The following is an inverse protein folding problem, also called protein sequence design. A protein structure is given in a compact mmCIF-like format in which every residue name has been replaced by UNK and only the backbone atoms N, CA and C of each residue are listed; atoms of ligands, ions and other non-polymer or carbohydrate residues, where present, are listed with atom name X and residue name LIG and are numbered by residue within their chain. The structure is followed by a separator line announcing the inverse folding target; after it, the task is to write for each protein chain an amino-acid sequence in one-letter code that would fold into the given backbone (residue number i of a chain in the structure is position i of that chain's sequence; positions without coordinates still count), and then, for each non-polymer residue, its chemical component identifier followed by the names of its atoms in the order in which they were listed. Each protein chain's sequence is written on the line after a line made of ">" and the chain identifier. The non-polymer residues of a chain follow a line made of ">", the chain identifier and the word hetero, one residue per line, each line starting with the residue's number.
data_IF_172071299332
#
_entry.id   IF_172071299332
#
_cell.length_a   1.000
_cell.length_b   1.000
_cell.length_c   1.000
_cell.angle_alpha   90.00
_cell.angle_beta   90.00
_cell.angle_gamma   90.00
#
_symmetry.space_group_name_H-M   'P 1'
#
loop_
_entity.id
_entity.type
_entity.pdbx_description
1 polymer ?
#
# COMPACT_ATOMS: atom_id res chain seq x y z
N UNK A 1 0.54 12.69 8.97
CA UNK A 1 -1.05 12.53 8.64
C UNK A 1 -1.79 12.05 10.20
N UNK A 2 -2.08 12.97 10.22
CA UNK A 2 -3.09 12.43 11.42
C UNK A 2 -4.30 11.68 11.12
N UNK A 3 -5.13 11.22 10.19
CA UNK A 3 -5.97 11.15 9.81
C UNK A 3 -6.06 9.45 10.10
N UNK A 4 -6.70 8.55 10.94
CA UNK A 4 -6.81 7.42 11.24
C UNK A 4 -7.85 6.51 9.74
N UNK A 5 -8.73 6.85 9.22
CA UNK A 5 -9.41 6.50 8.21
C UNK A 5 -8.79 7.63 7.11
N UNK A 6 -8.64 6.95 6.01
CA UNK A 6 -8.75 7.41 4.58
C UNK A 6 -9.85 8.21 4.05
N UNK A 7 -10.02 9.18 3.98
CA UNK A 7 -11.30 9.54 3.14
C UNK A 7 -11.37 10.42 2.26
N UNK A 8 -11.62 9.93 0.97
CA UNK A 8 -11.72 10.48 -0.38
C UNK A 8 -13.16 11.20 -0.74
N UNK A 9 -12.93 12.03 -0.65
CA UNK A 9 -14.29 12.84 -1.46
C UNK A 9 -14.31 13.37 -2.48
N UNK A 10 -14.99 12.78 -3.73
CA UNK A 10 -15.30 13.06 -5.22
C UNK A 10 -16.52 13.92 -5.32
N UNK A 11 -15.91 15.19 -5.50
CA UNK A 11 -17.05 16.48 -5.87
C UNK A 11 -17.84 15.97 -7.58
N UNK A 12 -16.95 15.44 -8.19
CA UNK A 12 -17.73 15.03 -9.81
C UNK A 12 -17.70 13.33 -9.96
N UNK A 13 -18.66 13.38 -10.68
CA UNK A 13 -18.80 11.62 -11.13
C UNK A 13 -17.87 11.63 -12.05
N UNK A 14 -16.44 11.70 -11.94
CA UNK A 14 -15.10 11.12 -12.31
C UNK A 14 -15.29 9.80 -12.30
N UNK A 15 -15.94 8.90 -12.08
CA UNK A 15 -15.91 7.41 -11.54
C UNK A 15 -16.65 6.51 -11.52
N UNK A 16 -17.28 5.32 -12.18
CA UNK A 16 -18.08 4.90 -12.50
C UNK A 16 -18.55 3.89 -10.84
N UNK A 17 -19.69 3.97 -9.95
CA UNK A 17 -19.98 4.06 -8.76
C UNK A 17 -19.56 2.43 -8.91
N UNK A 18 -19.44 1.80 -9.45
CA UNK A 18 -19.08 0.20 -9.71
C UNK A 18 -17.41 0.45 -9.55
N UNK A 19 -16.39 1.28 -9.62
CA UNK A 19 -14.64 0.99 -9.88
C UNK A 19 -14.88 1.63 -8.04
N UNK A 20 -15.78 2.41 -7.04
CA UNK A 20 -15.32 2.51 -6.09
C UNK A 20 -14.90 1.71 -4.76
N UNK A 21 -15.31 0.11 -4.94
CA UNK A 21 -14.94 -0.75 -4.29
C UNK A 21 -13.41 -0.84 -4.39
N UNK A 22 -12.97 -1.23 -5.72
CA UNK A 22 -11.87 -1.70 -6.10
C UNK A 22 -10.82 -0.37 -6.10
N UNK A 23 -11.11 0.72 -5.98
CA UNK A 23 -10.22 1.66 -5.57
C UNK A 23 -10.51 1.87 -4.22
N UNK A 24 -10.84 1.48 -3.41
CA UNK A 24 -10.93 1.99 -1.58
C UNK A 24 -9.76 0.57 -1.32
N UNK A 25 -10.30 -0.38 -2.27
CA UNK A 25 -9.61 -2.39 -1.70
C UNK A 25 -8.04 -1.60 -1.92
N UNK A 26 -7.45 -1.29 -3.35
CA UNK A 26 -6.14 -0.78 -3.39
C UNK A 26 -5.72 0.43 -2.56
N UNK A 27 -6.32 1.67 -2.00
CA UNK A 27 -6.26 2.33 -1.29
C UNK A 27 -6.01 1.95 -0.32
N UNK A 28 -6.65 1.05 0.74
CA UNK A 28 -6.60 0.16 1.65
C UNK A 28 -5.56 -0.72 1.97
N UNK A 29 -5.10 -1.64 0.80
CA UNK A 29 -3.89 -2.32 1.07
C UNK A 29 -2.63 -1.66 0.89
N UNK A 30 -2.53 -0.10 -0.05
CA UNK A 30 -1.25 0.34 -0.16
C UNK A 30 -1.32 1.60 1.36
N UNK A 31 -2.24 1.57 1.62
CA UNK A 31 -2.39 2.63 3.11
C UNK A 31 -1.60 1.66 4.57
N UNK A 32 -2.40 0.66 4.47
CA UNK A 32 -2.54 -0.11 5.46
C UNK A 32 -3.56 0.36 5.98
N UNK A 33 -4.61 0.99 6.27
CA UNK A 33 -6.07 1.39 7.23
C UNK A 33 -7.37 1.41 6.39
N UNK A 34 -8.44 2.03 7.54
CA UNK A 34 -9.73 2.10 6.91
C UNK A 34 -10.03 2.59 5.48
N UNK A 35 -10.10 2.67 4.43
CA UNK A 35 -10.69 3.59 3.47
C UNK A 35 -12.18 3.75 3.26
N UNK A 36 -12.83 5.14 3.22
CA UNK A 36 -13.98 5.60 2.19
C UNK A 36 -13.48 6.28 0.99
N UNK A 37 -14.37 5.70 0.10
CA UNK A 37 -14.41 6.70 -1.07
C UNK A 37 -15.97 7.24 -1.19
N UNK A 38 -15.99 8.28 -1.04
CA UNK A 38 -17.88 9.04 -1.26
C UNK A 38 -17.95 9.91 -2.36
N UNK A 39 -18.87 10.10 -3.02
CA UNK A 39 -19.00 10.43 -4.01
C UNK A 39 -20.27 11.44 -3.56
N UNK A 40 -20.11 12.67 -4.04
CA UNK A 40 -21.51 13.63 -4.02
C UNK A 40 -22.84 13.16 -4.71
N UNK A 41 -23.66 13.16 -3.93
CA UNK A 41 -25.10 12.79 -4.94
C UNK A 41 -26.05 14.10 -4.76
N UNK A 42 -26.57 14.60 -5.33
CA UNK A 42 -27.88 15.85 -5.39
C UNK A 42 -28.98 15.14 -5.69
N UNK A 43 -29.57 14.67 -4.55
CA UNK A 43 -30.97 14.11 -4.87
C UNK A 43 -31.98 14.54 -5.02
N UNK A 44 -33.15 14.49 -5.40
CA UNK A 44 -34.34 14.40 -6.16
C UNK A 44 -35.39 15.80 -5.16
N UNK A 45 -34.56 15.97 -4.11
CA UNK A 45 -35.49 16.52 -2.77
C UNK A 45 -34.38 18.05 -3.31
N UNK A 46 -33.32 17.78 -3.62
CA UNK A 46 -32.64 18.91 -3.58
C UNK A 46 -31.19 19.24 -2.30
N UNK A 47 -31.64 17.82 -1.57
CA UNK A 47 -30.29 17.74 -0.70
C UNK A 47 -29.11 16.82 -1.56
N UNK A 48 -28.10 17.84 -0.37
CA UNK A 48 -26.93 16.56 -0.82
C UNK A 48 -26.52 15.56 0.13
N UNK A 49 -26.14 14.24 -0.37
CA UNK A 49 -25.36 13.30 0.22
C UNK A 49 -24.07 12.78 -0.49
N UNK A 50 -22.99 12.20 0.64
CA UNK A 50 -21.81 11.75 0.58
C UNK A 50 -22.30 9.50 0.14
N UNK A 51 -22.20 9.30 -0.39
CA UNK A 51 -22.34 7.90 -1.00
C UNK A 51 -21.38 7.00 -1.42
N UNK A 52 -21.13 5.94 -0.81
CA UNK A 52 -19.95 5.44 -1.73
C UNK A 52 -19.25 3.76 -0.89
N UNK A 53 -18.36 3.40 -0.96
CA UNK A 53 -17.87 2.37 -0.53
C UNK A 53 -16.99 2.68 0.88
N UNK A 54 -16.89 1.63 1.53
CA UNK A 54 -16.18 1.21 3.34
C UNK A 54 -15.12 0.02 2.51
N UNK A 55 -14.08 0.33 2.60
CA UNK A 55 -13.25 -0.84 3.33
C UNK A 55 -12.63 -0.69 4.25
N UNK A 56 -12.56 -1.92 5.72
CA UNK A 56 -11.50 -2.22 6.23
C UNK A 56 -10.46 -2.96 6.10
N UNK A 57 -9.11 -2.25 6.90
CA UNK A 57 -7.97 -3.46 6.88
C UNK A 57 -8.06 -4.75 8.08
N UNK A 58 -8.28 -5.74 7.29
CA UNK A 58 -8.40 -7.09 8.39
C UNK A 58 -7.67 -7.43 9.12
N UNK A 59 -6.12 -7.19 8.76
CA UNK A 59 -5.36 -7.24 9.30
C UNK A 59 -4.99 -6.33 10.67
N UNK A 60 -5.50 -5.37 10.87
CA UNK A 60 -5.79 -4.27 11.90
C UNK A 60 -6.56 -4.84 12.88
N UNK A 61 -6.46 -4.09 14.49
CA UNK A 61 -7.35 -4.10 15.69
C UNK A 61 -9.02 -4.23 15.16
N UNK A 62 -9.45 -2.91 14.35
CA UNK A 62 -10.65 -3.02 13.95
C UNK A 62 -11.18 -3.63 12.76
N UNK A 63 -11.82 -4.40 13.46
CA UNK A 63 -11.88 -6.10 12.91
C UNK A 63 -13.37 -5.89 12.13
N UNK A 64 -14.57 -5.09 12.93
CA UNK A 64 -15.91 -4.85 11.73
C UNK A 64 -15.68 -3.48 11.56
N UNK A 65 -15.42 -2.60 10.58
CA UNK A 65 -15.17 -1.16 10.50
C UNK A 65 -16.76 -0.87 9.92
N UNK A 66 -18.02 -1.34 9.90
CA UNK A 66 -18.67 -1.21 9.05
C UNK A 66 -19.26 -1.05 10.24
N UNK A 67 -19.87 -1.73 11.26
CA UNK A 67 -20.46 -1.50 12.46
C UNK A 67 -19.56 -0.71 13.57
N UNK A 68 -18.44 -0.78 12.89
CA UNK A 68 -18.01 0.88 13.74
C UNK A 68 -18.76 1.72 13.23
N UNK A 69 -18.75 2.17 12.14
CA UNK A 69 -19.30 3.23 11.52
C UNK A 69 -20.65 3.12 11.93
N UNK A 70 -20.93 2.39 11.58
CA UNK A 70 -23.16 2.09 12.04
C UNK A 70 -23.38 3.02 13.34
N UNK A 71 -22.64 2.74 14.20
CA UNK A 71 -22.86 3.59 16.01
C UNK A 71 -22.74 5.27 15.47
N UNK A 72 -22.25 5.19 14.58
CA UNK A 72 -21.98 6.78 14.46
C UNK A 72 -23.51 7.71 13.69
N UNK A 73 -23.52 8.70 15.14
CA UNK A 73 -24.66 9.52 14.48
C UNK A 73 -24.69 10.07 13.34
N UNK A 74 -23.63 10.57 12.97
CA UNK A 74 -23.94 11.00 11.40
C UNK A 74 -23.61 10.67 10.29
N UNK A 75 -24.02 8.72 10.22
CA UNK A 75 -23.99 8.01 9.36
C UNK A 75 -25.81 7.80 9.12
N UNK A 76 -25.88 7.85 7.69
CA UNK A 76 -27.47 7.78 7.25
C UNK A 76 -27.50 6.13 7.42
N UNK A 77 -26.20 5.52 7.10
CA UNK A 77 -26.83 4.09 6.97
C UNK A 77 -25.51 3.44 6.31
N UNK A 78 -25.26 2.23 6.80
CA UNK A 78 -23.84 1.50 6.19
C UNK A 78 -24.25 -0.03 6.20
N UNK A 79 -24.35 -0.60 4.94
CA UNK A 79 -25.03 -1.61 4.94
C UNK A 79 -23.91 -2.74 3.61
N UNK A 80 -23.75 -4.35 4.12
CA UNK A 80 -23.22 -4.40 3.76
C UNK A 80 -21.88 -5.44 4.51
N UNK A 81 -21.04 -6.22 4.39
CA UNK A 81 -19.98 -6.82 5.17
C UNK A 81 -18.93 -6.01 6.18
N UNK A 82 -18.68 -6.52 7.22
CA UNK A 82 -17.63 -6.21 8.11
C UNK A 82 -17.10 -5.20 7.46
N UNK A 83 -15.84 -5.38 6.47
CA UNK A 83 -15.19 -4.70 5.71
C UNK A 83 -15.36 -4.63 4.53
N UNK A 84 -16.09 -4.82 3.97
CA UNK A 84 -17.14 -4.11 2.63
C UNK A 84 -18.25 -3.67 2.96
N UNK A 85 -18.51 -2.76 2.40
CA UNK A 85 -20.10 -2.08 2.61
C UNK A 85 -20.30 -0.77 1.85
N UNK A 86 -21.33 -0.61 1.34
CA UNK A 86 -21.98 1.00 1.05
C UNK A 86 -22.39 1.81 2.27
N UNK A 87 -22.14 2.92 2.36
CA UNK A 87 -22.27 3.98 3.26
C UNK A 87 -23.13 5.74 2.87
N UNK A 88 -23.59 6.32 3.78
CA UNK A 88 -24.19 7.54 3.09
C UNK A 88 -24.16 8.29 4.18
N UNK A 89 -23.73 9.64 3.95
CA UNK A 89 -23.40 10.68 5.27
C UNK A 89 -24.36 11.66 4.68
N UNK A 90 -24.87 12.67 5.26
CA UNK A 90 -25.61 13.65 4.77
C UNK A 90 -24.07 14.99 4.62
N UNK A 91 -24.38 16.02 3.79
CA UNK A 91 -23.14 16.87 3.64
C UNK A 91 -22.89 17.65 4.60
N UNK A 92 -24.64 17.94 5.06
CA UNK A 92 -24.18 18.73 6.47
C UNK A 92 -23.54 18.43 7.35
N UNK A 93 -23.28 17.04 7.83
CA UNK A 93 -22.82 16.20 9.06
C UNK A 93 -21.43 15.50 8.77
N UNK A 94 -20.84 16.05 6.82
CA UNK A 94 -19.42 15.32 6.83
C UNK A 94 -18.32 15.82 7.36
N UNK A 95 -18.45 16.64 8.45
CA UNK A 95 -17.34 17.51 8.44
C UNK A 95 -17.01 16.66 9.98
N UNK A 96 -18.46 16.79 10.77
CA UNK A 96 -18.78 16.24 12.09
C UNK A 96 -18.44 14.96 11.96
N UNK A 97 -18.54 14.12 11.02
CA UNK A 97 -18.43 12.59 10.97
C UNK A 97 -16.61 12.52 10.92
N UNK A 98 -16.04 13.38 10.01
CA UNK A 98 -14.86 12.89 9.90
C UNK A 98 -13.77 13.34 11.09
N UNK A 99 -14.41 14.36 12.04
CA UNK A 99 -13.65 14.52 13.28
C UNK A 99 -14.15 13.36 14.29
N UNK A 100 -15.41 13.01 14.33
CA UNK A 100 -15.73 12.31 15.51
C UNK A 100 -15.23 10.62 15.05
N UNK A 101 -15.35 10.12 13.81
CA UNK A 101 -14.35 8.95 13.23
C UNK A 101 -12.90 9.09 13.71
N UNK A 102 -12.69 10.24 13.73
CA UNK A 102 -10.86 10.41 13.52
C UNK A 102 -10.28 9.98 14.96
N UNK A 103 -11.33 11.33 15.91
CA UNK A 103 -11.09 11.43 17.38
C UNK A 103 -11.44 9.67 18.18
N UNK A 104 -12.34 8.76 17.78
CA UNK A 104 -12.79 7.99 17.84
C UNK A 104 -11.62 6.53 17.90
N UNK A 105 -10.74 6.83 17.12
CA UNK A 105 -9.51 5.96 16.33
C UNK A 105 -8.29 6.42 17.35
N UNK A 106 -8.04 7.70 17.73
CA UNK A 106 -7.09 8.49 18.44
C UNK A 106 -5.81 6.94 19.33
N UNK A 107 -6.35 6.21 20.05
CA UNK A 107 -6.24 4.81 20.89
C UNK A 107 -5.39 3.76 20.08
N UNK A 108 -6.02 3.96 18.44
CA UNK A 108 -5.43 2.99 17.51
C UNK A 108 -3.99 3.53 16.88
N UNK A 109 -3.46 2.04 16.79
CA UNK A 109 -1.73 1.92 16.42
C UNK A 109 -2.11 2.25 14.81
N UNK A 110 -1.88 2.70 13.86
CA UNK A 110 -1.75 2.75 12.33
C UNK A 110 -0.55 2.18 11.62
N UNK A 111 0.95 1.92 12.54
CA UNK A 111 2.15 1.67 12.22
C UNK A 111 1.55 0.18 11.12
N UNK A 112 2.39 0.34 10.09
CA UNK A 112 2.42 -0.87 8.92
C UNK A 112 2.82 -1.97 9.96
N UNK A 113 2.17 -3.06 9.76
CA UNK A 113 2.91 -4.07 10.48
C UNK A 113 2.81 -5.15 9.07
N UNK A 114 4.03 -6.67 8.66
CA UNK A 114 4.17 -6.79 7.92
C UNK A 114 4.47 -8.22 8.22
N UNK A 115 3.39 -9.66 7.89
CA UNK A 115 4.07 -10.86 8.29
C UNK A 115 5.02 -11.49 7.24
N UNK A 116 6.41 -11.70 7.81
CA UNK A 116 6.88 -12.14 6.69
C UNK A 116 7.47 -13.44 7.03
N UNK A 117 7.30 -14.36 5.86
CA UNK A 117 7.73 -15.73 5.73
C UNK A 117 9.31 -16.34 6.10
N UNK A 118 9.95 -15.20 5.60
CA UNK A 118 11.72 -15.86 5.27
C UNK A 118 12.16 -14.27 5.99
N UNK A 119 12.70 -14.25 6.51
CA UNK A 119 14.14 -13.01 6.66
C UNK A 119 15.39 -13.54 6.10
N UNK A 120 15.81 -12.64 4.83
CA UNK A 120 17.20 -12.77 4.20
C UNK A 120 18.32 -11.70 4.89
N UNK A 121 19.49 -11.92 4.92
CA UNK A 121 20.25 -10.83 4.23
C UNK A 121 20.80 -10.52 3.26
N UNK A 122 21.06 -9.33 2.26
CA UNK A 122 21.25 -9.02 1.41
C UNK A 122 22.22 -10.07 0.78
N UNK A 123 23.17 -10.32 1.00
CA UNK A 123 24.28 -11.31 0.67
C UNK A 123 23.68 -12.79 1.03
N UNK A 124 23.28 -13.17 1.91
CA UNK A 124 22.04 -14.66 1.83
C UNK A 124 21.37 -15.06 0.91
N UNK A 125 20.32 -13.59 0.14
CA UNK A 125 19.12 -14.24 -0.71
C UNK A 125 19.77 -14.41 -1.66
N UNK A 126 19.63 -15.72 -3.08
CA UNK A 126 20.04 -16.30 -3.70
C UNK A 126 19.13 -15.98 -4.73
N UNK A 127 19.71 -15.92 -6.09
CA UNK A 127 18.96 -15.73 -7.42
C UNK A 127 17.60 -16.93 -7.43
N UNK A 128 18.28 -18.54 -7.14
CA UNK A 128 17.60 -19.66 -7.16
C UNK A 128 16.23 -19.53 -6.49
N UNK A 129 17.11 -19.22 -4.69
CA UNK A 129 15.62 -18.75 -3.99
C UNK A 129 14.26 -18.17 -4.46
N UNK A 130 15.14 -16.97 -4.57
CA UNK A 130 13.66 -15.92 -5.17
C UNK A 130 13.01 -16.44 -6.61
N UNK A 131 13.90 -17.34 -6.88
CA UNK A 131 13.06 -17.96 -8.40
C UNK A 131 12.40 -19.25 -8.15
N UNK A 132 12.34 -20.04 -6.58
CA UNK A 132 11.64 -21.53 -6.13
C UNK A 132 10.70 -20.50 -5.60
N UNK A 133 10.90 -19.31 -4.45
CA UNK A 133 9.84 -18.68 -3.92
C UNK A 133 8.21 -18.39 -5.17
N UNK A 134 9.10 -17.44 -6.17
CA UNK A 134 7.74 -17.22 -6.90
C UNK A 134 7.39 -18.28 -7.63
N UNK A 135 8.16 -19.58 -8.01
CA UNK A 135 7.59 -20.66 -8.39
C UNK A 135 6.49 -21.08 -7.47
N UNK A 136 5.98 -20.56 -6.86
CA UNK A 136 4.74 -21.82 -5.79
C UNK A 136 3.51 -20.67 -6.03
N UNK A 137 3.49 -19.65 -6.71
CA UNK A 137 2.44 -18.93 -7.04
C UNK A 137 1.04 -19.40 -7.37
N UNK A 138 1.32 -20.60 -8.01
CA UNK A 138 -0.29 -21.57 -8.04
C UNK A 138 -1.16 -22.15 -6.85
N UNK A 139 0.10 -21.92 -5.45
CA UNK A 139 -0.35 -22.48 -4.85
C UNK A 139 -1.03 -21.69 -3.99
N UNK A 140 -0.94 -20.34 -4.12
CA UNK A 140 -1.39 -18.83 -3.17
C UNK A 140 -2.86 -18.42 -3.93
N UNK A 141 -4.08 -18.43 -2.89
CA UNK A 141 -5.19 -18.02 -3.34
C UNK A 141 -6.13 -17.30 -1.92
N UNK A 142 -7.42 -18.12 -2.33
CA UNK A 142 -8.45 -17.98 -1.28
C UNK A 142 -7.91 -18.75 -0.35
N UNK A 143 -7.19 -18.20 0.93
CA UNK A 143 -7.24 -19.06 2.45
C UNK A 143 -5.38 -19.19 2.43
N UNK A 144 -4.66 -18.82 1.68
CA UNK A 144 -3.16 -19.34 1.74
C UNK A 144 -2.45 -17.93 0.98
N UNK A 145 -2.00 -17.10 1.56
CA UNK A 145 -1.33 -15.91 1.39
C UNK A 145 -0.73 -15.74 0.33
N UNK A 146 0.00 -15.12 -0.18
CA UNK A 146 1.34 -14.98 -0.74
C UNK A 146 2.67 -14.48 -0.21
N UNK A 147 3.41 -15.57 -0.05
CA UNK A 147 4.98 -15.51 0.59
C UNK A 147 5.81 -14.05 0.57
N UNK A 148 5.63 -13.39 1.82
CA UNK A 148 6.34 -12.04 1.78
C UNK A 148 7.83 -12.41 2.60
N UNK A 149 8.83 -11.80 1.83
CA UNK A 149 9.98 -11.90 2.44
C UNK A 149 10.48 -10.29 3.02
N UNK A 150 11.56 -10.51 4.07
CA UNK A 150 11.94 -9.44 4.46
C UNK A 150 13.45 -9.72 3.83
N UNK A 151 14.45 -8.81 3.58
CA UNK A 151 15.74 -8.18 3.11
C UNK A 151 16.21 -7.34 3.49
N UNK A 152 17.50 -7.70 4.65
CA UNK A 152 18.31 -6.85 5.42
C UNK A 152 19.36 -6.46 5.00
N UNK A 153 19.93 -5.04 4.76
CA UNK A 153 20.76 -4.29 5.02
C UNK A 153 21.09 -4.66 3.33
N UNK A 154 20.47 -4.12 2.67
CA UNK A 154 20.73 -3.90 1.07
C UNK A 154 21.54 -2.60 0.90
N UNK A 155 22.56 -2.53 0.48
CA UNK A 155 23.57 -1.30 0.44
C UNK A 155 23.03 -0.61 -1.40
N UNK A 156 22.50 0.45 -1.09
CA UNK A 156 22.30 1.37 -2.06
C UNK A 156 22.59 2.13 -2.40
N UNK A 157 23.67 2.35 -4.08
CA UNK A 157 24.73 2.99 -4.43
C UNK A 157 24.11 3.88 -5.75
N UNK A 158 24.49 4.69 -6.49
CA UNK A 158 24.31 5.73 -7.57
C UNK A 158 24.31 4.62 -8.79
N UNK A 159 25.13 3.31 -8.18
CA UNK A 159 25.43 2.45 -9.86
C UNK A 159 24.90 1.34 -10.01
N UNK A 160 24.05 1.38 -8.44
CA UNK A 160 22.79 0.30 -8.62
C UNK A 160 21.38 0.54 -8.90
N UNK A 161 21.13 2.27 -8.18
CA UNK A 161 19.74 2.31 -8.27
C UNK A 161 19.27 3.41 -9.33
N UNK A 162 18.10 2.53 -10.13
CA UNK A 162 17.36 3.72 -11.06
C UNK A 162 15.96 3.70 -11.00
N UNK A 163 15.44 5.28 -11.67
CA UNK A 163 14.14 5.02 -12.00
C UNK A 163 13.57 5.06 -13.50
N UNK A 164 13.08 3.68 -13.29
CA UNK A 164 12.54 3.75 -14.56
C UNK A 164 11.28 3.91 -15.33
N UNK A 165 10.72 4.73 -16.13
CA UNK A 165 9.59 5.54 -17.08
C UNK A 165 9.29 6.35 -15.73
N UNK A 166 9.85 7.09 -15.75
CA UNK A 166 9.59 8.73 -15.03
C UNK A 166 8.39 9.55 -15.23
N UNK A 167 8.40 9.43 -16.58
CA UNK A 167 6.97 10.20 -16.94
C UNK A 167 5.77 9.75 -16.98
N UNK A 168 5.61 8.54 -16.52
CA UNK A 168 4.54 7.42 -16.79
C UNK A 168 3.63 7.19 -15.88
N UNK A 169 4.74 6.04 -15.44
CA UNK A 169 5.00 4.72 -14.25
C UNK A 169 5.98 4.72 -13.41
N UNK A 170 6.69 5.56 -13.05
CA UNK A 170 8.29 6.06 -12.34
C UNK A 170 7.75 4.46 -11.53
N UNK A 171 9.46 4.17 -11.78
CA UNK A 171 8.96 2.67 -11.32
C UNK A 171 10.96 2.36 -10.53
N UNK A 172 11.28 2.28 -9.49
CA UNK A 172 12.29 2.43 -8.89
C UNK A 172 12.75 0.71 -8.59
N UNK A 173 14.06 0.99 -9.40
CA UNK A 173 15.15 -0.15 -9.71
C UNK A 173 16.20 -0.39 -8.37
N UNK A 174 16.43 -1.15 -8.06
CA UNK A 174 17.85 -1.28 -6.91
C UNK A 174 18.16 -2.46 -7.76
N UNK A 175 19.51 -3.07 -8.13
CA UNK A 175 20.15 -4.29 -8.53
C UNK A 175 21.24 -4.73 -7.66
N UNK A 176 21.17 -6.00 -7.21
CA UNK A 176 22.18 -6.17 -6.46
C UNK A 176 23.46 -7.12 -7.26
N UNK A 177 24.48 -7.47 -6.97
CA UNK A 177 25.51 -7.70 -7.92
C UNK A 177 25.48 -9.27 -8.22
N UNK A 178 24.83 -9.88 -7.24
CA UNK A 178 24.04 -10.87 -8.09
C UNK A 178 22.96 -11.73 -9.04
N UNK A 179 22.40 -10.49 -9.55
CA UNK A 179 21.61 -10.24 -10.38
C UNK A 179 20.19 -10.55 -9.80
N UNK A 180 19.97 -9.90 -8.57
CA UNK A 180 18.31 -10.21 -7.88
C UNK A 180 18.34 -8.47 -8.26
N UNK A 181 16.70 -8.19 -8.67
CA UNK A 181 16.42 -6.99 -9.06
C UNK A 181 15.19 -6.76 -7.75
N UNK A 182 15.42 -5.82 -7.35
CA UNK A 182 14.25 -4.99 -6.67
C UNK A 182 13.24 -3.86 -7.02
N UNK A 183 12.50 -4.19 -6.89
CA UNK A 183 11.32 -3.29 -8.20
C UNK A 183 10.42 -3.10 -7.33
N UNK A 184 10.26 -1.22 -7.19
CA UNK A 184 8.56 -0.31 -6.41
C UNK A 184 8.87 0.06 -8.00
N UNK A 185 6.65 0.00 -8.09
CA UNK A 185 6.08 0.36 -8.91
C UNK A 185 5.18 1.44 -7.88
N UNK A 186 5.79 2.87 -9.02
CA UNK A 186 4.67 3.97 -8.75
C UNK A 186 5.83 4.83 -7.69
N UNK A 187 6.88 4.83 -7.32
CA UNK A 187 7.72 5.49 -6.54
C UNK A 187 7.86 7.32 -7.64
N UNK A 188 7.79 7.89 -6.36
CA UNK A 188 8.56 9.37 -6.91
C UNK A 188 10.04 9.68 -7.23
N UNK A 189 9.93 10.74 -7.81
CA UNK A 189 11.75 11.47 -7.88
C UNK A 189 13.00 11.48 -5.88
N UNK A 190 11.25 12.17 -5.34
CA UNK A 190 11.89 12.26 -4.04
C UNK A 190 12.35 10.97 -3.52
N UNK A 191 11.45 10.09 -3.72
CA UNK A 191 11.70 8.52 -3.51
C UNK A 191 12.77 7.83 -3.63
N UNK A 192 13.48 8.26 -4.83
CA UNK A 192 14.43 8.11 -5.43
C UNK A 192 15.59 8.91 -4.88
N UNK A 193 15.95 10.07 -4.57
CA UNK A 193 16.27 11.04 -4.39
C UNK A 193 16.83 10.74 -2.54
N UNK A 194 15.88 10.01 -1.95
CA UNK A 194 16.02 9.72 -0.64
C UNK A 194 17.14 8.74 -0.86
N UNK A 195 16.81 7.46 -1.43
CA UNK A 195 18.22 6.29 -1.55
C UNK A 195 19.09 6.37 -2.29
N UNK A 196 19.43 7.64 -3.16
CA UNK A 196 20.52 8.29 -3.95
C UNK A 196 21.75 8.45 -2.93
N UNK A 197 22.64 8.04 -3.26
CA UNK A 197 23.90 9.02 -2.58
C UNK A 197 25.11 8.60 -3.55
N UNK A 198 25.24 10.24 -4.02
CA UNK A 198 26.86 10.11 -5.15
C UNK A 198 27.90 9.74 -4.41
N UNK A 199 28.25 9.54 -3.22
CA UNK A 199 29.81 9.60 -2.39
C UNK A 199 29.34 8.17 -1.56
N UNK A 200 28.45 7.56 -1.24
CA UNK A 200 28.54 6.43 -0.61
C UNK A 200 27.39 5.62 -0.71
N UNK A 201 26.69 5.07 0.41
CA UNK A 201 25.67 4.24 0.27
C UNK A 201 24.51 4.65 1.27
N UNK A 202 23.41 4.42 1.08
CA UNK A 202 22.03 4.18 2.06
C UNK A 202 21.79 2.68 2.68
N UNK A 203 21.98 2.40 3.42
CA UNK A 203 21.50 0.63 3.61
C UNK A 203 19.87 0.68 4.09
N UNK A 204 19.08 -0.22 3.30
CA UNK A 204 17.94 -0.42 3.69
C UNK A 204 17.24 -2.09 3.97
N UNK A 205 16.78 -1.89 4.85
CA UNK A 205 15.56 -3.37 4.70
C UNK A 205 14.42 -2.88 3.91
N UNK A 206 13.96 -4.06 3.13
CA UNK A 206 12.60 -3.90 2.32
C UNK A 206 11.52 -5.64 3.15
N UNK A 207 10.52 -5.20 2.80
CA UNK A 207 9.75 -6.31 2.76
C UNK A 207 8.81 -6.25 0.92
N UNK A 208 8.57 -7.40 0.77
CA UNK A 208 8.42 -7.69 -0.89
C UNK A 208 8.11 -9.38 -1.15
N UNK A 209 7.52 -9.32 -2.06
CA UNK A 209 6.82 -10.46 -2.51
C UNK A 209 8.05 -10.83 -4.29
N UNK A 210 8.60 -12.11 -3.72
CA UNK A 210 9.29 -12.93 -4.90
C UNK A 210 8.51 -12.88 -6.18
N UNK A 211 9.05 -12.65 -7.37
CA UNK A 211 8.26 -12.55 -8.70
C UNK A 211 9.89 -12.90 -9.80
N UNK A 212 9.28 -13.91 -10.90
CA UNK A 212 9.92 -14.28 -11.97
C UNK A 212 9.58 -13.32 -13.04
N UNK A 213 10.49 -12.44 -13.21
CA UNK A 213 10.31 -11.73 -14.79
C UNK A 213 10.90 -12.27 -15.93
N UNK A 214 9.89 -12.54 -16.77
CA UNK A 214 9.96 -13.20 -17.66
C UNK A 214 10.69 -12.59 -19.00
N UNK A 215 11.56 -12.05 -19.85
CA UNK A 215 11.47 -11.49 -20.71
C UNK A 215 12.69 -12.07 -22.35
N UNK A 216 11.87 -12.40 -23.18
CA UNK A 216 13.10 -12.40 -24.52
C UNK A 216 12.99 -14.47 -23.94
N UNK A 217 12.15 -14.95 -23.29
CA UNK A 217 12.42 -16.49 -23.12
C UNK A 217 13.21 -16.64 -22.08
N UNK A 218 14.31 -15.33 -21.19
CA UNK A 218 14.65 -15.63 -20.24
C UNK A 218 14.26 -14.91 -19.22
N UNK A 219 14.64 -15.96 -17.61
CA UNK A 219 14.29 -15.96 -16.20
C UNK A 219 14.88 -15.23 -15.61
N UNK A 220 14.76 -13.84 -15.04
CA UNK A 220 15.04 -13.02 -13.85
C UNK A 220 14.58 -12.79 -12.59
N UNK A 221 15.37 -13.34 -11.32
CA UNK A 221 14.65 -12.86 -10.42
C UNK A 221 14.56 -11.77 -9.65
N UNK A 222 13.50 -11.56 -9.46
CA UNK A 222 12.80 -9.86 -9.02
C UNK A 222 12.22 -10.08 -7.50
N UNK A 223 12.09 -8.82 -6.75
CA UNK A 223 11.56 -8.58 -5.50
C UNK A 223 10.78 -7.21 -5.74
N UNK A 224 9.13 -7.74 -5.48
CA UNK A 224 8.43 -6.22 -5.91
C UNK A 224 8.61 -6.02 -4.41
N UNK A 225 9.25 -4.75 -4.28
CA UNK A 225 8.72 -3.92 -3.22
C UNK A 225 7.24 -3.33 -2.60
N UNK A 226 6.85 -3.88 -1.43
CA UNK A 226 5.98 -3.32 -0.43
C UNK A 226 6.06 -2.39 0.04
N UNK A 227 6.96 -2.45 1.12
CA UNK A 227 7.80 -1.08 1.92
C UNK A 227 8.67 -1.68 2.23
N UNK A 228 9.51 -0.42 2.33
CA UNK A 228 11.06 -0.12 2.76
C UNK A 228 11.18 0.45 4.24
N UNK A 229 12.25 0.29 4.92
CA UNK A 229 13.15 1.43 5.83
C UNK A 229 14.44 1.99 5.38
N UNK A 230 14.70 3.35 5.92
CA UNK A 230 16.31 3.32 6.12
C UNK A 230 17.06 3.30 6.75
N UNK A 231 18.00 1.87 7.09
CA UNK A 231 18.22 1.71 8.71
C UNK A 231 20.20 2.92 8.53
N UNK A 232 20.85 3.44 7.30
CA UNK A 232 22.19 3.91 7.66
C UNK A 232 21.79 4.74 6.33
N UNK A 233 23.01 5.29 6.55
CA UNK A 233 23.87 6.23 5.63
C UNK A 233 25.29 6.80 5.89
N UNK A 234 26.10 6.18 4.58
CA UNK A 234 27.14 6.15 4.64
C UNK A 234 27.75 6.81 3.70
N UNK A 235 28.73 7.83 4.01
CA UNK A 235 29.43 9.18 3.16
C UNK A 235 30.67 8.53 2.99
N UNK A 236 31.85 8.40 1.95
CA UNK A 236 32.83 7.92 1.70
C UNK A 236 33.77 9.87 1.74
N UNK A 237 34.20 10.25 2.67
CA UNK A 237 35.19 11.39 2.58
C UNK A 237 36.46 10.87 2.09
N UNK A 238 37.02 11.69 1.04
CA UNK A 238 37.91 11.41 0.59
C UNK A 238 38.77 12.52 1.00
#
# INVERSE_FOLDING_TARGET
>A
MSNKILIVQLDDLITDRNLTGLIANQLMSEYQRPVLILNKIENEDGTITWEGSGRGYDKFRLKDFRGFLENNKYVMYAEGHANAFGIGIKDEDISAFITSTNSALDGFDFTPIYNVDFIYKSDELTPDEVIDIAGMKSLWGQGVEEAEIAVEGIKVHKDNIRILSPDKNPTLKIMLPNGINFMKFRSSEEEYDKLYSELGYVTINIVGECERNIWNNKISPQVMIKDYEIVDRANYYF
#
